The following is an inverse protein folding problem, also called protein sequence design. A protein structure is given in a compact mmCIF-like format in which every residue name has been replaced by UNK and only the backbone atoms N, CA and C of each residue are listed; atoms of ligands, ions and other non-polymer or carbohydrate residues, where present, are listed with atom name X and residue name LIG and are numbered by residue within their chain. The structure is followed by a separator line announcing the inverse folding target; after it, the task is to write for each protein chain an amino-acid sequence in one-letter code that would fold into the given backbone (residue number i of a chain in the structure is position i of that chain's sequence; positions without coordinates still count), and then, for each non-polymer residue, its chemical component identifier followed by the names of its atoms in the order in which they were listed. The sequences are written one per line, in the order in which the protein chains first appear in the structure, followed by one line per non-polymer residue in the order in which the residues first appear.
data_IF_699311558493
#
_entry.id   IF_699311558493
#
_cell.length_a   1.000
_cell.length_b   1.000
_cell.length_c   1.000
_cell.angle_alpha   90.00
_cell.angle_beta   90.00
_cell.angle_gamma   90.00
#
_symmetry.space_group_name_H-M   'P 1'
#
loop_
_entity.id
_entity.type
_entity.pdbx_description
1 polymer ?
#
# COMPACT_ATOMS: atom_id res chain seq x y z
N UNK A 1 56.12 2.46 40.01
CA UNK A 1 54.84 1.88 40.63
C UNK A 1 53.89 2.45 38.93
N UNK A 2 53.82 1.74 38.36
CA UNK A 2 52.61 2.11 36.78
C UNK A 2 51.33 1.15 37.44
N UNK A 3 50.83 2.26 37.61
CA UNK A 3 48.59 2.57 37.70
C UNK A 3 48.18 1.84 36.05
N UNK A 4 48.11 0.42 36.00
CA UNK A 4 47.53 0.14 35.24
C UNK A 4 46.04 0.75 35.18
N UNK A 5 45.43 1.54 34.49
CA UNK A 5 44.07 1.78 34.22
C UNK A 5 43.39 0.99 33.46
N UNK A 6 42.88 0.25 34.30
CA UNK A 6 41.89 -0.57 33.48
C UNK A 6 40.85 0.15 32.71
N UNK A 7 40.97 0.33 30.79
CA UNK A 7 39.50 0.96 30.44
C UNK A 7 39.07 -0.50 29.87
N UNK A 8 37.69 -0.59 31.15
CA UNK A 8 36.65 -0.99 30.49
C UNK A 8 35.84 -0.62 29.39
N UNK A 9 35.83 -1.25 27.90
CA UNK A 9 35.26 -1.31 26.83
C UNK A 9 33.70 -1.78 27.29
N UNK A 10 32.90 -0.65 27.73
CA UNK A 10 31.55 -1.10 26.97
C UNK A 10 31.46 -0.90 25.91
N UNK A 11 31.39 -2.15 25.35
CA UNK A 11 30.68 -2.71 23.98
C UNK A 11 29.39 -2.01 24.24
N UNK A 12 28.85 -0.85 23.73
CA UNK A 12 27.53 -0.30 23.30
C UNK A 12 26.97 -1.70 21.95
N UNK A 13 26.32 -2.04 22.67
CA UNK A 13 25.46 -3.05 21.42
C UNK A 13 24.86 -1.74 21.36
N UNK A 14 24.81 -1.07 19.67
CA UNK A 14 24.23 -0.81 18.93
C UNK A 14 23.12 -1.64 18.59
N UNK A 15 22.33 -1.49 19.51
CA UNK A 15 20.54 -1.84 18.49
C UNK A 15 20.52 -1.25 17.13
N UNK A 16 20.73 -2.27 16.23
CA UNK A 16 20.33 -2.29 15.24
C UNK A 16 18.61 -2.06 14.83
N UNK A 17 18.57 -0.68 15.06
CA UNK A 17 17.16 -0.14 14.66
C UNK A 17 16.43 -0.58 13.55
N UNK A 18 16.58 -1.92 13.44
CA UNK A 18 16.04 -2.22 12.47
C UNK A 18 14.36 -1.57 11.69
N UNK A 19 14.55 -0.89 10.56
CA UNK A 19 13.49 0.20 10.24
C UNK A 19 13.13 -1.43 9.54
N UNK A 20 11.72 -1.62 10.04
CA UNK A 20 10.62 -2.28 9.42
C UNK A 20 10.34 -3.65 10.52
N UNK A 21 9.05 -4.40 9.91
CA UNK A 21 8.50 -5.35 11.00
C UNK A 21 9.28 -6.61 11.30
N UNK A 22 9.34 -6.59 12.28
CA UNK A 22 10.61 -7.96 12.98
C UNK A 22 10.47 -9.43 11.95
N UNK A 23 11.27 -10.00 11.87
CA UNK A 23 11.46 -10.93 11.04
C UNK A 23 11.04 -12.14 11.69
N UNK A 24 10.31 -12.91 10.81
CA UNK A 24 9.36 -14.47 11.88
C UNK A 24 10.25 -15.22 12.43
N UNK A 25 11.51 -15.22 12.75
CA UNK A 25 12.30 -15.65 13.09
C UNK A 25 12.93 -15.83 14.40
N UNK A 26 12.58 -14.54 14.67
CA UNK A 26 12.49 -13.78 16.36
C UNK A 26 11.87 -14.28 17.20
N UNK A 27 10.71 -14.90 16.28
CA UNK A 27 10.31 -16.21 17.68
C UNK A 27 10.60 -17.16 17.93
N UNK A 28 11.81 -17.37 17.50
CA UNK A 28 12.59 -18.91 17.42
C UNK A 28 13.25 -18.40 19.00
N UNK A 29 13.81 -16.93 19.04
CA UNK A 29 14.33 -16.95 20.52
C UNK A 29 13.28 -16.99 21.83
N UNK A 30 11.93 -16.93 21.00
CA UNK A 30 10.86 -16.54 22.12
C UNK A 30 10.37 -18.20 22.59
N UNK A 31 11.18 -19.71 21.84
CA UNK A 31 10.95 -20.89 22.18
C UNK A 31 9.56 -21.68 21.40
N UNK A 32 9.55 -20.67 19.98
CA UNK A 32 8.89 -21.52 18.79
C UNK A 32 9.69 -22.35 17.39
N UNK A 33 9.71 -23.53 17.84
CA UNK A 33 10.69 -23.93 16.88
C UNK A 33 10.70 -23.27 15.69
N UNK A 34 11.72 -23.61 14.75
CA UNK A 34 12.12 -23.66 13.78
C UNK A 34 11.69 -24.00 12.41
N UNK A 35 11.02 -25.32 12.69
CA UNK A 35 10.25 -26.17 12.07
C UNK A 35 8.25 -25.35 11.73
N UNK A 36 8.30 -24.65 12.84
CA UNK A 36 6.88 -24.37 13.44
C UNK A 36 6.88 -22.92 12.09
N UNK A 37 8.29 -22.16 12.45
CA UNK A 37 8.32 -21.19 11.92
C UNK A 37 8.26 -21.49 10.37
N UNK A 38 8.97 -21.79 9.82
CA UNK A 38 9.37 -22.48 8.55
C UNK A 38 7.36 -22.63 8.15
N UNK A 39 6.71 -23.48 8.95
CA UNK A 39 5.48 -24.25 8.31
C UNK A 39 4.80 -22.63 7.93
N UNK A 40 4.70 -21.58 9.19
CA UNK A 40 4.63 -20.07 8.96
C UNK A 40 4.72 -19.48 7.80
N UNK A 41 6.14 -19.58 7.33
CA UNK A 41 6.72 -18.59 5.57
C UNK A 41 6.03 -19.57 4.49
N UNK A 42 6.29 -20.82 4.92
CA UNK A 42 4.99 -21.55 3.60
C UNK A 42 3.97 -21.18 3.58
N UNK A 43 2.92 -20.73 4.73
CA UNK A 43 1.64 -20.28 4.44
C UNK A 43 1.63 -19.00 4.25
N UNK A 44 2.93 -17.99 4.37
CA UNK A 44 2.48 -16.76 3.85
C UNK A 44 2.74 -15.96 4.64
N UNK A 45 3.24 -16.17 5.87
CA UNK A 45 3.53 -15.43 7.27
C UNK A 45 5.21 -15.31 7.04
N UNK A 46 5.54 -13.94 7.52
CA UNK A 46 6.93 -13.50 7.23
C UNK A 46 7.34 -12.67 8.10
N UNK A 47 6.72 -12.26 8.88
CA UNK A 47 6.99 -11.05 9.60
C UNK A 47 6.20 -11.99 11.23
N UNK A 48 6.60 -11.22 12.57
CA UNK A 48 6.23 -11.57 13.84
C UNK A 48 4.76 -10.69 13.78
N UNK A 49 4.93 -9.39 13.38
CA UNK A 49 3.35 -8.70 13.46
C UNK A 49 2.30 -9.01 12.19
N UNK A 50 2.58 -9.79 11.21
CA UNK A 50 1.66 -10.85 10.68
C UNK A 50 0.74 -11.97 11.39
N UNK A 51 1.79 -12.54 12.17
CA UNK A 51 1.18 -13.47 12.98
C UNK A 51 0.34 -13.05 14.33
N UNK A 52 1.30 -11.89 14.84
CA UNK A 52 0.01 -10.96 16.21
C UNK A 52 -1.11 -10.99 15.44
N UNK A 53 -1.09 -10.44 14.27
CA UNK A 53 -2.59 -9.67 13.87
C UNK A 53 -3.47 -10.60 13.01
N UNK A 54 -2.98 -11.99 12.67
CA UNK A 54 -3.88 -12.90 12.41
C UNK A 54 -4.58 -13.65 13.38
N UNK A 55 -5.87 -13.81 13.08
CA UNK A 55 -7.14 -14.59 14.05
C UNK A 55 -6.51 -16.31 13.81
N UNK A 56 -6.80 -16.67 15.45
CA UNK A 56 -6.19 -17.98 15.58
C UNK A 56 -6.91 -19.15 14.44
N UNK A 57 -7.47 -19.07 14.29
CA UNK A 57 -8.37 -19.99 13.00
C UNK A 57 -7.69 -19.82 11.57
N UNK A 58 -7.30 -18.76 11.54
CA UNK A 58 -6.14 -18.76 10.20
C UNK A 58 -4.65 -19.98 10.42
N UNK A 59 -3.99 -19.60 11.96
CA UNK A 59 -2.49 -20.51 12.18
C UNK A 59 -3.17 -21.81 12.36
N UNK A 60 -4.47 -22.40 12.54
CA UNK A 60 -4.55 -23.69 12.75
C UNK A 60 -5.12 -24.01 11.21
N UNK A 61 -5.41 -23.33 10.28
CA UNK A 61 -5.91 -24.24 8.82
C UNK A 61 -3.99 -24.13 8.66
N UNK A 62 -2.87 -24.00 9.12
CA UNK A 62 -1.54 -24.56 8.54
C UNK A 62 -1.47 -25.66 8.96
N UNK A 63 -0.70 -26.66 7.99
CA UNK A 63 -0.63 -28.44 8.28
C UNK A 63 0.15 -28.66 9.38
N UNK A 64 0.28 -28.86 10.52
CA UNK A 64 0.89 -29.38 11.31
C UNK A 64 0.93 -28.52 12.86
N UNK A 65 0.23 -27.14 12.74
CA UNK A 65 -0.08 -26.35 13.66
C UNK A 65 -1.11 -26.75 14.60
N UNK A 66 -1.37 -27.65 15.65
CA UNK A 66 -2.17 -27.73 16.69
C UNK A 66 -2.75 -26.40 17.14
N UNK A 67 -3.95 -26.39 18.48
CA UNK A 67 -4.42 -25.70 18.96
C UNK A 67 -3.53 -24.81 19.99
N UNK A 68 -2.98 -26.06 20.61
CA UNK A 68 -1.54 -25.56 21.74
C UNK A 68 -0.19 -24.75 21.29
N UNK A 69 0.17 -25.17 19.72
CA UNK A 69 1.03 -24.41 19.26
C UNK A 69 0.47 -23.02 18.80
N UNK A 70 -0.89 -22.76 18.44
CA UNK A 70 -0.77 -21.77 17.78
C UNK A 70 -1.18 -20.79 19.26
N UNK A 71 -1.76 -21.24 20.20
CA UNK A 71 -2.30 -20.60 21.24
C UNK A 71 -0.52 -19.76 21.77
N UNK A 72 0.28 -20.79 22.09
CA UNK A 72 1.98 -20.11 22.31
C UNK A 72 2.19 -19.82 21.04
N UNK A 73 1.80 -19.41 19.81
CA UNK A 73 2.63 -18.71 18.81
C UNK A 73 1.90 -17.36 18.97
N UNK A 74 0.84 -17.07 18.91
CA UNK A 74 -0.27 -15.99 19.50
C UNK A 74 0.30 -15.39 20.59
N UNK A 75 0.81 -15.35 21.84
CA UNK A 75 0.97 -15.64 22.78
C UNK A 75 2.80 -14.66 22.89
N UNK A 76 3.64 -15.67 22.19
CA UNK A 76 4.80 -14.83 22.07
C UNK A 76 4.91 -13.94 21.42
N UNK A 77 4.04 -14.20 19.95
CA UNK A 77 3.89 -12.88 18.90
C UNK A 77 3.56 -11.64 20.18
N UNK A 78 2.52 -11.78 20.34
CA UNK A 78 1.85 -10.61 21.52
C UNK A 78 2.84 -9.81 22.75
N UNK A 79 3.51 -10.63 22.72
CA UNK A 79 4.47 -9.79 23.81
C UNK A 79 5.86 -8.89 22.80
N UNK A 80 5.87 -9.49 21.55
CA UNK A 80 6.52 -8.68 20.38
C UNK A 80 6.44 -7.37 20.82
N UNK A 81 4.72 -7.37 19.89
CA UNK A 81 3.83 -6.55 18.88
C UNK A 81 3.25 -6.20 20.10
N UNK A 82 2.98 -4.64 20.32
CA UNK A 82 1.98 -3.87 21.09
C UNK A 82 0.55 -4.22 20.46
N UNK A 83 -0.62 -4.51 21.08
CA UNK A 83 -1.52 -4.48 20.52
C UNK A 83 -2.86 -3.97 21.23
N UNK A 84 -2.51 -3.28 22.50
CA UNK A 84 -3.08 -2.98 23.66
C UNK A 84 -3.54 -1.59 23.41
N UNK A 85 -4.15 -1.03 24.51
CA UNK A 85 -4.81 0.56 24.31
C UNK A 85 -3.02 1.16 24.57
N UNK A 86 -3.26 2.43 23.90
CA UNK A 86 -2.44 3.53 23.48
C UNK A 86 -3.17 4.64 24.03
N UNK A 87 -2.53 6.02 24.36
CA UNK A 87 -3.10 7.24 24.63
C UNK A 87 -3.02 7.78 23.17
N UNK A 88 -3.86 8.63 22.93
CA UNK A 88 -4.49 9.72 21.62
C UNK A 88 -3.11 10.41 21.37
N UNK A 89 -1.92 10.97 22.47
CA UNK A 89 -1.20 11.44 22.44
C UNK A 89 0.21 10.58 21.73
N UNK A 90 0.34 9.67 22.25
CA UNK A 90 1.31 8.40 21.66
C UNK A 90 0.85 8.25 20.15
N UNK A 91 -0.26 7.75 19.90
CA UNK A 91 -0.94 7.57 18.57
C UNK A 91 -0.63 8.77 17.35
N UNK A 92 -0.62 9.87 17.98
CA UNK A 92 -0.52 11.70 17.79
C UNK A 92 1.12 11.77 16.59
N UNK A 93 1.65 11.25 17.94
CA UNK A 93 3.55 11.08 17.71
C UNK A 93 3.51 10.21 16.71
N UNK A 94 3.24 8.65 16.85
CA UNK A 94 3.35 7.74 15.64
C UNK A 94 2.74 8.26 14.31
N UNK A 95 1.54 9.21 14.37
CA UNK A 95 1.25 9.32 12.57
C UNK A 95 2.11 10.62 12.48
N UNK A 96 2.84 11.59 13.37
CA UNK A 96 3.90 12.17 12.44
C UNK A 96 4.90 11.74 11.98
N UNK A 97 5.11 10.21 12.23
CA UNK A 97 6.22 9.79 11.53
C UNK A 97 5.84 9.06 10.29
N UNK A 98 4.42 9.10 9.78
CA UNK A 98 3.89 8.53 8.16
C UNK A 98 4.74 9.41 7.08
N UNK A 99 4.70 8.97 6.69
CA UNK A 99 6.03 9.23 5.28
C UNK A 99 4.14 9.51 4.49
N UNK A 100 4.47 10.97 3.55
CA UNK A 100 3.89 11.23 2.86
C UNK A 100 4.60 11.26 1.14
N UNK A 101 4.21 10.23 0.34
CA UNK A 101 4.97 10.40 -1.13
C UNK A 101 4.42 11.50 -2.11
N UNK A 102 5.29 12.30 -2.69
CA UNK A 102 5.05 13.56 -3.76
C UNK A 102 3.84 13.40 -4.83
N UNK A 103 2.82 13.21 -4.88
CA UNK A 103 2.58 13.28 -6.06
C UNK A 103 3.02 13.90 -7.61
N UNK A 104 4.04 15.00 -7.32
CA UNK A 104 4.60 15.10 -8.57
C UNK A 104 4.11 16.88 -8.52
N UNK A 105 3.19 17.08 -8.17
CA UNK A 105 1.96 18.22 -8.47
C UNK A 105 2.41 19.27 -6.72
N UNK A 106 2.63 19.81 -6.68
CA UNK A 106 2.45 20.75 -5.85
C UNK A 106 0.90 21.34 -5.35
N UNK A 107 0.02 21.47 -6.20
CA UNK A 107 -1.26 21.69 -5.77
C UNK A 107 -1.52 20.33 -5.36
N UNK A 108 -1.30 19.21 -6.21
CA UNK A 108 -2.05 18.30 -5.42
C UNK A 108 -1.55 18.03 -4.00
N UNK A 109 -0.56 17.81 -3.90
CA UNK A 109 0.45 17.40 -2.60
C UNK A 109 -0.16 18.64 -1.22
N UNK A 110 -0.41 19.93 -1.60
CA UNK A 110 -1.37 20.42 -0.87
C UNK A 110 -2.95 20.12 -0.88
N UNK A 111 -3.36 20.11 -1.12
CA UNK A 111 -4.79 19.22 -0.92
C UNK A 111 -4.77 17.69 -0.68
N UNK A 112 -3.75 16.85 -0.52
CA UNK A 112 -3.68 15.65 0.26
C UNK A 112 -2.57 16.18 2.02
N UNK A 113 -1.95 17.61 1.74
CA UNK A 113 -1.48 17.94 3.08
C UNK A 113 -0.25 17.15 2.86
N UNK A 114 0.30 16.91 1.67
CA UNK A 114 1.78 16.11 2.23
C UNK A 114 2.19 15.25 1.25
N UNK A 115 1.15 14.30 0.78
CA UNK A 115 1.36 13.36 -0.54
C UNK A 115 0.24 12.39 -0.07
N UNK A 116 0.94 11.06 -0.77
CA UNK A 116 -0.08 9.82 -0.66
C UNK A 116 0.66 9.55 0.66
N UNK A 117 -0.20 9.15 1.45
CA UNK A 117 0.15 8.40 2.84
C UNK A 117 0.78 7.03 2.61
N UNK A 118 1.78 7.12 3.71
CA UNK A 118 1.93 5.33 4.21
C UNK A 118 0.91 4.64 5.35
N UNK A 119 1.22 3.31 5.11
CA UNK A 119 0.51 2.70 6.28
C UNK A 119 -1.18 3.06 5.51
N UNK A 120 -1.86 3.34 4.73
CA UNK A 120 -3.19 3.01 4.58
C UNK A 120 -3.50 2.81 2.68
N UNK A 121 -4.22 2.75 2.12
CA UNK A 121 -5.07 2.26 1.16
C UNK A 121 -5.75 3.87 0.44
N UNK A 122 -4.98 4.30 -0.16
CA UNK A 122 -5.05 5.63 -1.35
C UNK A 122 -6.25 4.83 -2.36
N UNK A 123 -7.40 5.23 -2.62
CA UNK A 123 -8.13 4.80 -3.85
C UNK A 123 -7.88 5.99 -4.68
N UNK A 124 -8.06 5.69 -6.20
CA UNK A 124 -7.97 6.54 -7.04
C UNK A 124 -9.06 6.15 -8.27
N UNK A 125 -9.86 6.86 -8.10
CA UNK A 125 -11.17 6.64 -9.39
C UNK A 125 -11.61 7.49 -10.30
N UNK A 126 -12.30 7.12 -11.06
CA UNK A 126 -12.30 8.40 -12.23
C UNK A 126 -12.80 7.81 -13.96
N UNK A 127 -13.16 8.15 -14.66
CA UNK A 127 -13.46 7.91 -16.10
C UNK A 127 -11.99 7.58 -16.80
N UNK A 128 -12.13 6.70 -17.69
CA UNK A 128 -10.85 6.89 -18.62
C UNK A 128 -9.87 8.16 -19.30
N UNK A 129 -8.97 8.03 -19.20
CA UNK A 129 -8.38 8.80 -19.46
C UNK A 129 -8.21 10.66 -18.61
N UNK A 130 -8.65 9.93 -17.20
CA UNK A 130 -8.79 10.59 -15.99
C UNK A 130 -6.97 11.42 -15.39
N UNK A 131 -6.08 10.35 -15.71
CA UNK A 131 -5.02 10.61 -15.22
C UNK A 131 -4.30 9.49 -14.50
N UNK A 132 -5.07 8.25 -13.75
CA UNK A 132 -5.18 7.40 -12.42
C UNK A 132 -3.51 6.76 -13.32
N UNK A 133 -3.55 5.97 -14.49
CA UNK A 133 -2.51 5.16 -14.04
C UNK A 133 -1.09 6.17 -14.45
N UNK A 134 -1.19 7.43 -15.04
CA UNK A 134 0.01 8.42 -15.37
C UNK A 134 0.27 8.72 -13.26
N UNK A 135 -1.03 9.05 -12.75
CA UNK A 135 -0.48 9.23 -11.33
C UNK A 135 0.43 8.38 -10.47
N UNK A 136 -0.30 6.82 -10.93
CA UNK A 136 0.63 5.69 -10.59
C UNK A 136 2.20 5.59 -11.12
N UNK A 137 2.41 5.68 -12.33
CA UNK A 137 3.43 6.04 -12.39
C UNK A 137 4.81 6.56 -12.12
N UNK A 138 3.89 8.21 -12.25
CA UNK A 138 4.89 8.94 -11.32
C UNK A 138 4.96 8.59 -9.87
N UNK A 139 4.02 8.17 -9.02
CA UNK A 139 4.30 7.48 -7.83
C UNK A 139 5.55 6.40 -7.72
N UNK A 140 5.40 5.62 -8.55
CA UNK A 140 6.29 4.60 -8.68
C UNK A 140 7.87 5.02 -8.50
N UNK A 141 7.93 6.30 -9.22
CA UNK A 141 9.26 7.03 -9.41
C UNK A 141 9.51 7.77 -7.63
N UNK A 142 8.48 8.75 -7.83
CA UNK A 142 8.72 9.64 -6.26
C UNK A 142 9.00 8.82 -5.25
N UNK A 143 8.30 7.56 -5.34
CA UNK A 143 8.51 7.26 -4.07
C UNK A 143 9.49 6.45 -3.90
N UNK A 144 10.69 6.74 -4.14
CA UNK A 144 12.60 6.29 -4.50
C UNK A 144 12.90 7.50 -3.99
N UNK A 145 12.02 8.99 -3.99
CA UNK A 145 13.10 10.18 -3.63
C UNK A 145 13.58 9.76 -2.30
N UNK A 146 14.74 10.60 -1.61
CA UNK A 146 14.73 11.05 -0.13
C UNK A 146 13.43 11.69 0.55
N UNK A 147 13.15 11.14 1.72
CA UNK A 147 12.36 11.87 2.26
C UNK A 147 12.36 13.01 2.60
N UNK A 148 13.49 14.00 2.85
CA UNK A 148 13.09 15.30 2.59
C UNK A 148 12.68 16.25 1.02
N UNK A 149 12.97 15.25 0.22
CA UNK A 149 12.63 15.55 -1.53
C UNK A 149 10.60 15.43 -1.42
N UNK A 150 10.17 14.69 -0.65
CA UNK A 150 8.72 14.37 -0.79
C UNK A 150 8.60 12.54 -1.31
N UNK A 151 9.96 12.02 -1.18
CA UNK A 151 9.97 10.45 -1.42
C UNK A 151 9.80 9.43 -0.21
N UNK A 152 9.44 8.12 -0.33
CA UNK A 152 9.80 7.25 0.46
C UNK A 152 10.94 6.63 0.92
N UNK A 153 11.81 6.58 0.02
CA UNK A 153 13.52 6.16 0.44
C UNK A 153 13.25 4.38 0.28
N UNK A 154 12.31 4.26 -0.71
CA UNK A 154 12.42 2.61 -0.95
C UNK A 154 11.61 2.24 -2.08
N UNK A 155 11.28 1.01 -2.74
CA UNK A 155 11.26 0.68 -4.11
C UNK A 155 9.55 1.13 -4.55
N UNK A 156 9.21 0.34 -5.40
CA UNK A 156 7.96 0.65 -5.69
C UNK A 156 7.49 -0.67 -6.51
N UNK A 157 6.19 -1.56 -5.83
CA UNK A 157 5.42 -2.57 -6.40
C UNK A 157 4.52 -2.29 -7.51
N UNK A 158 4.24 -2.68 -8.87
CA UNK A 158 3.40 -2.13 -9.91
C UNK A 158 2.54 -3.58 -9.84
N UNK A 159 1.29 -3.96 -9.46
CA UNK A 159 0.61 -4.92 -9.99
C UNK A 159 0.05 -4.38 -10.99
N UNK A 160 -0.03 -4.74 -12.38
CA UNK A 160 -1.37 -4.26 -13.76
C UNK A 160 -1.94 -5.27 -13.92
N UNK A 161 -3.07 -5.02 -14.26
CA UNK A 161 -4.25 -5.57 -14.19
C UNK A 161 -5.04 -5.37 -16.10
N UNK A 162 -4.95 -4.69 -16.64
CA UNK A 162 -4.84 -4.29 -17.84
C UNK A 162 -4.08 -3.89 -18.70
N UNK A 163 -2.40 -4.03 -18.89
CA UNK A 163 -0.97 -3.96 -19.62
C UNK A 163 -0.97 -2.39 -19.89
N UNK A 164 -1.30 -1.99 -19.00
CA UNK A 164 -1.14 -0.16 -19.44
C UNK A 164 0.06 0.48 -18.59
N UNK A 165 1.28 -0.55 -18.11
CA UNK A 165 2.11 -0.63 -17.68
C UNK A 165 3.18 0.55 -18.67
N UNK A 166 4.05 1.84 -18.41
CA UNK A 166 5.08 1.96 -19.25
C UNK A 166 6.66 2.33 -18.63
N UNK A 167 7.31 1.34 -18.87
CA UNK A 167 8.67 1.65 -17.99
C UNK A 167 9.16 2.97 -18.55
N UNK A 168 9.11 3.63 -19.83
CA UNK A 168 9.74 4.63 -20.87
C UNK A 168 8.93 5.79 -19.88
N UNK A 169 8.09 5.99 -19.29
CA UNK A 169 6.94 6.62 -18.28
C UNK A 169 7.98 6.97 -16.64
N UNK A 170 8.55 5.89 -16.48
CA UNK A 170 9.18 6.01 -15.75
C UNK A 170 10.64 6.68 -15.78
N UNK A 171 11.25 6.39 -16.70
CA UNK A 171 12.57 6.99 -17.05
C UNK A 171 12.06 8.79 -17.58
N UNK A 172 11.27 9.17 -18.26
CA UNK A 172 11.02 10.57 -18.04
C UNK A 172 10.92 11.25 -16.81
N UNK A 173 9.99 10.46 -15.85
CA UNK A 173 9.78 11.00 -14.51
C UNK A 173 11.43 10.87 -13.60
N UNK A 174 12.09 9.72 -13.89
CA UNK A 174 13.28 10.05 -13.38
C UNK A 174 14.40 11.12 -13.46
N UNK A 175 14.28 11.23 -14.97
CA UNK A 175 15.12 12.23 -15.74
C UNK A 175 15.00 13.69 -14.94
N UNK A 176 13.65 14.31 -14.98
CA UNK A 176 12.97 15.22 -14.19
C UNK A 176 13.32 15.58 -12.58
N UNK A 177 13.71 14.33 -12.30
CA UNK A 177 14.42 14.15 -10.87
C UNK A 177 15.81 13.92 -10.47
N UNK A 178 16.31 14.35 -11.57
CA UNK A 178 17.55 14.15 -11.63
C UNK A 178 18.73 12.68 -11.54
N UNK A 179 17.43 11.28 -11.26
CA UNK A 179 17.47 10.22 -11.02
C UNK A 179 18.16 9.01 -11.92
N UNK A 180 18.73 8.17 -12.07
CA UNK A 180 19.42 7.02 -12.43
C UNK A 180 18.25 6.91 -13.15
N UNK A 181 18.04 6.45 -14.86
CA UNK A 181 16.87 5.48 -15.15
C UNK A 181 16.95 4.42 -15.06
N UNK A 182 18.21 3.41 -14.99
CA UNK A 182 18.42 2.12 -14.90
C UNK A 182 18.05 2.23 -13.56
N UNK A 183 18.56 2.46 -11.93
CA UNK A 183 18.21 2.20 -10.99
C UNK A 183 16.87 2.52 -10.90
N UNK A 184 15.86 3.49 -11.22
CA UNK A 184 14.72 3.68 -11.16
C UNK A 184 13.99 2.26 -11.08
N UNK A 185 14.24 2.23 -12.93
CA UNK A 185 13.66 0.63 -13.36
C UNK A 185 13.88 -0.36 -12.32
N UNK A 186 15.24 -0.90 -12.00
CA UNK A 186 15.84 -2.04 -11.02
C UNK A 186 14.95 -2.00 -9.59
N UNK A 187 14.27 -0.71 -8.98
CA UNK A 187 13.93 -0.57 -7.98
C UNK A 187 11.90 -0.50 -8.17
N UNK A 188 11.55 -0.94 -9.37
CA UNK A 188 10.49 -1.45 -9.34
C UNK A 188 9.90 -2.34 -9.90
N UNK A 189 9.73 -3.05 -8.77
CA UNK A 189 8.86 -4.83 -9.02
C UNK A 189 7.55 -4.85 -9.94
N UNK A 190 7.50 -5.23 -11.02
CA UNK A 190 6.43 -5.32 -11.74
C UNK A 190 5.63 -7.08 -12.07
N UNK A 191 4.62 -6.77 -11.89
CA UNK A 191 3.97 -8.14 -12.30
C UNK A 191 2.91 -7.93 -12.98
N UNK A 192 2.12 -8.40 -13.95
CA UNK A 192 0.51 -8.86 -14.60
C UNK A 192 -0.09 -9.61 -14.05
N UNK A 193 -1.15 -9.21 -13.45
CA UNK A 193 -2.28 -9.89 -13.03
C UNK A 193 -3.40 -10.37 -14.29
N UNK A 194 -3.53 -11.71 -14.27
CA UNK A 194 -4.07 -12.33 -15.45
C UNK A 194 -5.69 -12.73 -14.91
N UNK A 195 -6.12 -12.65 -13.40
CA UNK A 195 -7.33 -13.10 -13.16
C UNK A 195 -7.36 -12.61 -11.79
N UNK A 196 -8.18 -12.71 -10.94
CA UNK A 196 -8.55 -12.58 -9.41
C UNK A 196 -7.97 -13.29 -8.57
N UNK A 197 -7.70 -14.52 -8.80
CA UNK A 197 -7.38 -15.23 -8.06
C UNK A 197 -5.41 -15.32 -8.05
N UNK A 198 -5.18 -15.00 -9.25
CA UNK A 198 -3.41 -14.57 -9.77
C UNK A 198 -2.96 -13.24 -8.99
N UNK A 199 -3.78 -11.76 -8.84
CA UNK A 199 -3.78 -10.74 -8.16
C UNK A 199 -4.22 -11.24 -6.71
N UNK A 200 -4.55 -12.09 -6.30
CA UNK A 200 -4.33 -12.46 -4.42
C UNK A 200 -3.55 -13.35 -4.88
N UNK A 201 -2.58 -13.86 -5.46
CA UNK A 201 -1.12 -14.46 -4.95
C UNK A 201 -0.39 -13.57 -5.21
N UNK A 202 -0.04 -12.40 -6.03
CA UNK A 202 1.11 -11.95 -6.08
C UNK A 202 0.90 -11.10 -5.09
N UNK A 203 0.04 -10.60 -4.44
CA UNK A 203 -0.08 -10.22 -2.96
C UNK A 203 1.17 -11.15 -1.69
N UNK A 204 0.77 -12.57 -1.87
CA UNK A 204 2.08 -13.47 -1.00
C UNK A 204 3.40 -13.27 -1.65
N UNK A 205 3.28 -13.19 -2.35
CA UNK A 205 4.74 -12.90 -3.57
C UNK A 205 5.03 -11.79 -2.63
N UNK A 206 4.66 -10.64 -2.82
CA UNK A 206 4.07 -9.31 -2.48
C UNK A 206 4.72 -8.92 -1.19
N UNK A 207 4.68 -9.46 -0.17
CA UNK A 207 4.91 -9.94 1.05
C UNK A 207 6.32 -10.36 1.52
N UNK A 208 6.40 -11.12 0.46
CA UNK A 208 7.73 -12.10 0.84
C UNK A 208 8.89 -11.14 0.16
N UNK A 209 8.69 -10.68 -0.43
CA UNK A 209 9.49 -9.21 -1.17
C UNK A 209 9.93 -8.31 -0.09
N UNK A 210 8.47 -7.96 0.53
CA UNK A 210 8.38 -6.95 1.49
C UNK A 210 9.93 -7.09 2.64
N UNK A 211 9.59 -8.77 3.08
CA UNK A 211 10.37 -9.17 3.89
C UNK A 211 11.97 -8.81 3.62
N UNK A 212 12.03 -8.98 2.36
CA UNK A 212 13.47 -8.91 2.45
C UNK A 212 14.19 -7.39 1.80
N UNK A 213 13.53 -6.76 1.57
CA UNK A 213 14.06 -5.23 1.36
C UNK A 213 12.44 -4.39 1.12
N UNK A 214 13.39 -3.29 1.66
CA UNK A 214 12.67 -1.65 1.61
C UNK A 214 11.46 -1.65 0.74
N UNK A 215 10.46 -1.39 0.61
CA UNK A 215 9.06 -0.90 -0.43
C UNK A 215 8.42 0.49 0.16
N UNK A 216 8.13 1.39 0.04
CA UNK A 216 7.32 2.44 -0.26
C UNK A 216 6.35 2.01 -0.26
N UNK A 217 6.01 1.73 -1.73
CA UNK A 217 4.54 1.68 -2.56
C UNK A 217 4.21 0.41 -2.92
N UNK A 218 3.23 0.24 -2.73
CA UNK A 218 2.32 -1.00 -3.30
C UNK A 218 0.68 -0.50 -4.67
N UNK A 219 1.29 -0.56 -5.55
CA UNK A 219 -0.07 0.36 -6.99
C UNK A 219 -0.69 -1.02 -7.16
N UNK A 220 -1.91 -1.16 -7.36
CA UNK A 220 -2.94 -2.03 -8.07
C UNK A 220 -3.55 -1.05 -9.14
N UNK A 221 -3.20 -1.39 -10.48
CA UNK A 221 -3.78 -0.83 -11.71
C UNK A 221 -4.41 -1.75 -12.60
N UNK A 222 -5.52 -1.91 -12.35
CA UNK A 222 -6.75 -1.49 -11.57
C UNK A 222 -7.52 -2.68 -10.48
N UNK A 223 -7.78 -2.12 -9.61
CA UNK A 223 -7.95 -3.28 -7.98
C UNK A 223 -9.53 -4.01 -8.65
N UNK A 224 -10.00 -3.75 -9.61
CA UNK A 224 -11.58 -3.68 -9.79
C UNK A 224 -11.67 -4.54 -10.84
N UNK A 225 -10.92 -4.44 -12.11
CA UNK A 225 -10.88 -4.67 -13.49
C UNK A 225 -11.27 -5.92 -13.73
N UNK A 226 -10.46 -6.87 -12.98
CA UNK A 226 -10.62 -8.65 -13.17
C UNK A 226 -11.95 -9.77 -12.47
N UNK A 227 -12.68 -8.72 -11.44
CA UNK A 227 -13.58 -9.35 -11.13
C UNK A 227 -14.65 -8.58 -11.74
N UNK A 228 -14.92 -8.03 -12.89
CA UNK A 228 -15.98 -7.88 -13.56
C UNK A 228 -15.91 -8.88 -14.62
N UNK A 229 -14.45 -9.48 -15.18
CA UNK A 229 -14.60 -10.31 -16.15
C UNK A 229 -14.64 -11.91 -16.06
N UNK A 230 -13.94 -11.91 -14.32
CA UNK A 230 -14.24 -13.03 -13.96
C UNK A 230 -15.58 -13.55 -12.85
N UNK A 231 -16.68 -12.79 -12.99
CA UNK A 231 -17.80 -12.83 -11.86
C UNK A 231 -18.56 -12.42 -12.87
N UNK A 232 -18.92 -12.35 -13.72
CA UNK A 232 -20.42 -11.97 -14.96
C UNK A 232 -21.75 -12.93 -14.62
N UNK A 233 -21.57 -13.45 -14.12
CA UNK A 233 -22.57 -14.40 -14.46
C UNK A 233 -23.69 -14.24 -13.42
N UNK A 234 -25.39 -14.14 -13.09
CA UNK A 234 -26.12 -13.69 -12.50
C UNK A 234 -25.98 -14.64 -11.17
N UNK A 235 -25.74 -14.12 -10.49
CA UNK A 235 -25.74 -14.76 -8.73
C UNK A 235 -24.65 -15.06 -8.23
N UNK A 236 -23.62 -14.47 -9.34
CA UNK A 236 -21.83 -14.26 -8.77
C UNK A 236 -21.68 -13.25 -8.20
N UNK A 237 -22.61 -12.29 -7.59
CA UNK A 237 -22.32 -11.09 -6.80
C UNK A 237 -21.67 -11.15 -5.31
N UNK A 238 -22.11 -11.98 -4.67
CA UNK A 238 -22.27 -12.26 -3.31
C UNK A 238 -20.50 -13.28 -3.41
N UNK A 239 -19.80 -13.87 -4.09
CA UNK A 239 -18.86 -14.12 -4.36
C UNK A 239 -17.62 -13.69 -5.17
N UNK A 240 -17.94 -12.41 -5.79
CA UNK A 240 -17.52 -11.52 -6.38
C UNK A 240 -17.09 -10.56 -5.06
N UNK A 241 -17.86 -10.24 -4.43
CA UNK A 241 -17.75 -9.37 -2.92
C UNK A 241 -17.25 -9.89 -2.19
N UNK A 242 -16.81 -10.95 -1.76
CA UNK A 242 -16.51 -12.23 -1.05
C UNK A 242 -14.89 -12.23 -1.47
N UNK A 243 -14.74 -12.64 -2.52
CA UNK A 243 -13.40 -12.65 -2.94
C UNK A 243 -12.76 -10.96 -3.37
N UNK A 244 -13.29 -10.15 -3.43
CA UNK A 244 -13.09 -8.46 -3.63
C UNK A 244 -12.48 -8.00 -1.78
N UNK A 245 -13.57 -8.28 -0.98
CA UNK A 245 -12.86 -7.91 0.62
C UNK A 245 -11.99 -8.76 0.92
N UNK A 246 -11.94 -10.07 0.57
CA UNK A 246 -10.24 -10.77 1.16
C UNK A 246 -8.97 -9.96 0.52
N UNK A 247 -9.34 -9.73 -0.36
CA UNK A 247 -8.20 -8.76 -1.64
C UNK A 247 -7.75 -7.65 -0.75
N UNK A 248 -8.74 -6.97 -0.64
CA UNK A 248 -8.33 -5.40 0.02
C UNK A 248 -8.39 -5.66 1.40
N UNK A 249 -8.62 -7.01 2.10
CA UNK A 249 -7.79 -7.09 3.32
C UNK A 249 -6.58 -7.90 3.73
N UNK A 250 -6.20 -8.26 2.71
CA UNK A 250 -4.74 -8.49 2.12
C UNK A 250 -4.02 -7.00 1.80
N UNK A 251 -4.03 -5.82 1.27
CA UNK A 251 -3.93 -5.34 1.33
C UNK A 251 -3.56 -4.53 2.38
N UNK A 252 -4.67 -4.15 3.08
CA UNK A 252 -4.64 -3.20 4.31
C UNK A 252 -3.13 -4.18 5.15
N UNK A 253 -3.71 -5.34 5.77
CA UNK A 253 -2.45 -6.44 6.46
C UNK A 253 -1.48 -5.43 5.60
N UNK A 254 -0.61 -5.77 4.46
CA UNK A 254 0.39 -5.25 4.28
C UNK A 254 1.31 -3.76 4.03
N UNK A 255 -0.25 -2.90 4.04
CA UNK A 255 -0.18 -1.70 4.82
C UNK A 255 0.27 -1.39 6.19
N UNK A 256 -0.39 -2.12 7.07
CA UNK A 256 -0.23 -1.91 8.35
C UNK A 256 1.04 -2.59 9.02
N UNK A 257 1.32 -3.56 8.35
CA UNK A 257 2.74 -4.59 8.39
C UNK A 257 3.94 -4.26 8.06
N UNK A 258 4.06 -3.42 6.74
CA UNK A 258 5.33 -3.14 6.31
C UNK A 258 5.64 -1.64 6.52
N UNK A 259 4.28 -0.52 6.49
CA UNK A 259 4.21 0.64 6.48
C UNK A 259 4.43 1.54 5.34
N UNK A 260 3.83 0.34 3.92
CA UNK A 260 3.75 0.93 2.54
C UNK A 260 2.03 2.04 2.18
N UNK A 261 2.72 2.77 1.46
CA UNK A 261 1.32 3.34 0.83
C UNK A 261 0.64 2.42 -0.21
N UNK A 262 -0.27 2.15 0.18
CA UNK A 262 -1.13 1.22 -1.04
C UNK A 262 -1.89 2.02 -1.82
N UNK A 263 -1.83 2.01 -2.93
CA UNK A 263 -2.70 3.13 -4.05
C UNK A 263 -3.46 2.04 -5.22
N UNK A 264 -4.59 2.31 -5.12
CA UNK A 264 -5.66 1.21 -6.26
C UNK A 264 -5.83 2.35 -6.83
N UNK A 265 -6.26 1.72 -8.06
CA UNK A 265 -7.28 2.36 -9.18
C UNK A 265 -8.24 1.82 -9.45
N UNK A 266 -9.23 2.55 -9.79
CA UNK A 266 -10.71 2.15 -10.13
C UNK A 266 -11.93 2.58 -10.93
N UNK A 267 -12.72 2.37 -11.43
CA UNK A 267 -13.37 2.68 -12.79
C UNK A 267 -14.61 3.32 -11.49
N UNK A 268 -15.17 3.80 -12.78
CA UNK A 268 -17.06 4.45 -12.36
C UNK A 268 -17.79 4.05 -13.37
N UNK A 269 -18.68 3.84 -12.91
CA UNK A 269 -19.96 3.42 -13.80
C UNK A 269 -21.04 4.23 -13.81
N UNK A 270 -21.77 4.65 -14.69
CA UNK A 270 -22.92 5.59 -15.14
C UNK A 270 -24.07 4.71 -14.04
N UNK A 271 -24.70 6.11 -13.38
CA UNK A 271 -25.86 5.54 -12.34
C UNK A 271 -27.11 5.69 -13.66
N UNK A 272 -27.67 4.39 -13.77
CA UNK A 272 -28.84 4.20 -14.72
C UNK A 272 -30.07 4.14 -14.29
N UNK A 273 -30.53 4.75 -12.72
CA UNK A 273 -31.49 4.48 -11.82
C UNK A 273 -32.08 6.11 -11.83
N UNK A 274 -33.56 6.37 -11.91
CA UNK A 274 -33.99 7.40 -11.85
C UNK A 274 -33.51 8.21 -10.98
N UNK A 275 -32.89 8.22 -10.11
CA UNK A 275 -32.05 8.86 -8.69
C UNK A 275 -31.11 9.97 -9.59
N UNK A 276 -30.60 9.70 -10.36
CA UNK A 276 -29.30 10.20 -11.16
C UNK A 276 -29.63 11.51 -11.52
N UNK A 277 -30.95 11.71 -11.87
CA UNK A 277 -31.54 13.19 -12.14
C UNK A 277 -31.26 14.17 -10.97
N UNK A 278 -31.13 14.05 -9.90
CA UNK A 278 -30.65 14.44 -8.64
C UNK A 278 -30.00 14.51 -8.25
N UNK A 279 -28.50 13.63 -8.66
CA UNK A 279 -27.34 14.27 -7.90
C UNK A 279 -26.44 15.33 -8.79
N UNK A 280 -25.71 15.57 -8.30
CA UNK A 280 -24.58 16.13 -9.15
C UNK A 280 -23.92 15.77 -9.91
N UNK A 281 -23.37 14.72 -9.31
CA UNK A 281 -22.18 13.60 -10.15
C UNK A 281 -23.22 12.46 -10.54
N UNK A 282 -23.55 11.31 -11.39
CA UNK A 282 -24.35 10.13 -11.21
C UNK A 282 -23.42 9.21 -11.71
N UNK A 283 -22.28 9.51 -11.81
CA UNK A 283 -21.31 8.54 -11.59
C UNK A 283 -20.61 7.82 -10.38
N UNK A 284 -20.74 6.59 -10.08
CA UNK A 284 -20.10 5.91 -8.75
C UNK A 284 -18.91 5.04 -9.07
N UNK A 285 -18.26 4.99 -7.99
CA UNK A 285 -17.17 3.59 -8.34
C UNK A 285 -17.22 2.36 -8.17
N UNK A 286 -16.73 1.47 -8.78
CA UNK A 286 -17.03 0.12 -8.92
C UNK A 286 -16.41 -0.41 -7.24
N UNK A 287 -17.47 -1.12 -7.16
CA UNK A 287 -17.24 -2.25 -5.41
C UNK A 287 -18.12 -1.95 -4.45
N UNK A 288 -18.88 -0.90 -4.67
CA UNK A 288 -19.83 -0.82 -3.37
C UNK A 288 -19.05 -0.07 -2.14
N UNK A 289 -20.04 -0.52 -1.04
CA UNK A 289 -19.29 -0.45 0.08
C UNK A 289 -18.17 -1.54 0.74
N UNK A 290 -17.83 -1.91 -0.13
CA UNK A 290 -16.61 -2.86 0.28
C UNK A 290 -15.32 -1.82 -0.06
N UNK A 291 -14.91 -1.76 -1.46
CA UNK A 291 -13.99 -0.72 -1.39
C UNK A 291 -13.85 0.84 -0.87
N UNK A 292 -15.14 1.09 -0.15
CA UNK A 292 -15.35 2.33 0.32
C UNK A 292 -14.90 2.16 1.79
N UNK A 293 -14.84 1.01 2.44
CA UNK A 293 -15.16 1.01 3.71
C UNK A 293 -13.32 0.47 3.86
N UNK A 294 -12.56 -0.02 2.74
CA UNK A 294 -11.19 -0.45 2.81
C UNK A 294 -10.33 0.61 2.32
N UNK A 295 -10.68 1.70 1.85
CA UNK A 295 -10.06 2.40 1.10
C UNK A 295 -10.09 3.83 2.56
N UNK A 296 -8.98 3.97 2.80
CA UNK A 296 -9.04 5.52 3.72
C UNK A 296 -8.84 6.80 3.56
N UNK A 297 -8.67 7.19 2.09
CA UNK A 297 -8.69 8.21 1.42
C UNK A 297 -8.82 7.61 -0.29
N UNK A 298 -10.04 8.23 -0.28
CA UNK A 298 -10.58 8.44 -1.27
C UNK A 298 -10.77 9.58 -2.76
N UNK A 299 -10.14 9.76 -3.78
CA UNK A 299 -9.48 10.46 -4.78
C UNK A 299 -10.58 10.34 -6.14
N UNK A 300 -11.09 11.39 -6.13
CA UNK A 300 -11.69 11.18 -7.87
C UNK A 300 -10.77 11.96 -8.52
N UNK A 301 -10.97 11.76 -9.68
CA UNK A 301 -10.06 12.16 -10.98
C UNK A 301 -11.17 12.48 -11.95
N UNK A 302 -11.59 13.47 -12.38
CA UNK A 302 -12.12 14.06 -13.68
C UNK A 302 -11.38 15.16 -14.71
N UNK A 303 -11.72 15.25 -15.98
CA UNK A 303 -10.79 15.65 -17.16
C UNK A 303 -11.60 17.32 -16.92
N UNK A 304 -10.11 17.75 -16.54
CA UNK A 304 -10.05 19.93 -16.93
C UNK A 304 -10.30 20.20 -18.47
N UNK A 305 -9.53 21.50 -18.38
CA UNK A 305 -9.48 21.95 -19.56
C UNK A 305 -8.38 21.55 -20.57
N UNK A 306 -8.05 21.29 -21.97
CA UNK A 306 -7.13 20.79 -22.17
C UNK A 306 -6.41 19.70 -21.73
N UNK A 307 -5.13 19.87 -21.71
CA UNK A 307 -4.11 18.73 -20.40
C UNK A 307 -4.18 18.53 -18.95
N UNK A 308 -5.16 19.58 -18.46
CA UNK A 308 -5.75 19.47 -16.93
C UNK A 308 -6.67 18.42 -16.97
N UNK A 309 -6.30 18.20 -15.49
CA UNK A 309 -7.56 17.07 -14.48
C UNK A 309 -7.52 17.84 -13.33
N UNK A 310 -8.63 17.19 -12.64
CA UNK A 310 -8.95 17.81 -11.14
C UNK A 310 -9.17 17.17 -10.68
N UNK A 311 -8.63 16.82 -9.31
CA UNK A 311 -8.68 15.84 -8.19
C UNK A 311 -9.39 16.17 -7.21
N UNK A 312 -10.36 15.59 -6.91
CA UNK A 312 -11.47 15.76 -5.84
C UNK A 312 -10.78 14.90 -4.41
N UNK A 313 -11.23 15.59 -3.16
CA UNK A 313 -10.98 14.24 -2.21
C UNK A 313 -12.58 13.92 -2.26
N UNK A 314 -12.60 12.67 -2.47
CA UNK A 314 -14.18 12.43 -2.23
C UNK A 314 -14.36 11.90 -0.41
N UNK A 315 -13.88 11.38 0.09
CA UNK A 315 -13.81 10.83 1.06
C UNK A 315 -12.30 10.88 2.10
N UNK A 316 -12.00 11.05 3.11
CA UNK A 316 -11.42 11.09 3.97
C UNK A 316 -11.65 11.51 4.90
N UNK A 317 -10.84 10.62 6.39
CA UNK A 317 -10.93 10.60 7.75
C UNK A 317 -10.48 11.62 8.17
N UNK A 318 -9.52 12.83 7.88
CA UNK A 318 -9.01 14.06 8.02
C UNK A 318 -8.78 15.31 7.22
N UNK A 319 -9.04 14.88 5.77
CA UNK A 319 -8.66 15.67 4.94
C UNK A 319 -10.11 16.46 4.43
N UNK A 320 -10.68 17.77 4.34
CA UNK A 320 -11.46 18.78 4.24
C UNK A 320 -12.18 18.06 2.80
N UNK A 321 -13.39 18.58 2.42
CA UNK A 321 -13.94 18.29 0.65
C UNK A 321 -13.06 19.35 0.23
N UNK A 322 -12.25 19.40 -0.81
CA UNK A 322 -11.31 19.97 -1.55
C UNK A 322 -11.20 19.54 -2.94
N UNK A 323 -11.04 20.64 -3.81
CA UNK A 323 -10.66 20.06 -5.42
C UNK A 323 -9.31 20.57 -5.64
N UNK A 324 -8.06 20.01 -6.34
CA UNK A 324 -7.04 20.60 -7.08
C UNK A 324 -7.27 20.33 -8.55
N UNK A 325 -6.28 21.10 -9.46
CA UNK A 325 -5.99 20.91 -10.61
C UNK A 325 -4.21 20.10 -10.52
N UNK A 326 -4.32 19.57 -11.82
CA UNK A 326 -2.81 19.32 -11.78
C UNK A 326 -3.06 19.06 -13.51
N UNK A 327 -1.56 18.75 -14.34
CA UNK A 327 -1.68 18.69 -15.20
C UNK A 327 -0.62 16.71 -15.94
N UNK A 328 -0.85 16.27 -16.60
CA UNK A 328 -0.23 15.50 -17.37
C UNK A 328 0.95 16.00 -18.11
N UNK A 329 1.68 16.12 -18.09
CA UNK A 329 3.11 16.30 -18.70
C UNK A 329 4.28 15.33 -19.12
N UNK A 330 5.15 15.68 -19.98
CA UNK A 330 5.97 14.59 -20.53
C UNK A 330 6.78 13.99 -19.41
N UNK A 331 7.16 14.52 -18.40
CA UNK A 331 8.03 13.99 -17.23
C UNK A 331 6.79 13.61 -16.38
N UNK A 332 5.56 13.68 -16.30
CA UNK A 332 4.85 13.14 -15.12
C UNK A 332 4.46 13.89 -14.86
N UNK A 333 2.87 14.09 -13.41
CA UNK A 333 2.23 14.65 -12.98
C UNK A 333 2.94 15.45 -12.63
N UNK A 334 2.16 17.18 -12.86
CA UNK A 334 3.06 17.94 -12.44
C UNK A 334 1.67 18.95 -11.95
N UNK A 335 1.78 20.30 -11.98
CA UNK A 335 0.88 21.69 -11.81
C UNK A 335 0.71 21.90 -13.10
N UNK A 336 -0.91 22.23 -13.34
CA UNK A 336 -1.45 23.12 -14.44
C UNK A 336 -0.51 24.32 -14.76
N UNK A 337 -0.80 24.97 -15.83
CA UNK A 337 -0.17 25.62 -16.23
C UNK A 337 -1.26 26.51 -16.45
N UNK A 338 -0.83 28.03 -15.98
CA UNK A 338 -2.11 28.62 -15.92
C UNK A 338 -2.15 29.59 -17.73
#
# INVERSE_FOLDING_TARGET
MAMQARQQQQEVEVEDETFGPMPLNRLEANGISAADVKKMEEAGYFTVEAVAYAPKKSLLAIKGISEAKADKILAEAAKLVPMGFTTATEFHQKRSEIIQVTSGSKELDKLLQGGIETGSITEIFGEFRTGKTQLCHTLAVTCQLPIDMGGGEGKAMYIDTEGTFRPERLLAVAERYGLSGSDVLDNVAYARAYNSDHQSQLLIQAAAMMAESRYALLIVDSATALYRTDYSGRGELSARQMHLARFLRMLLRLADEYGVAVVITNQVVAQVDGAAMFTADPKKPIGGNIIAHASTTRLYLRKGRGETRICKIYDSPCLPEAEAMFAINADGIGDAKD
#
